data_IF_933147833271
#
_entry.id   IF_933147833271
#
_cell.length_a   1.000
_cell.length_b   1.000
_cell.length_c   1.000
_cell.angle_alpha   90.00
_cell.angle_beta   90.00
_cell.angle_gamma   90.00
#
_symmetry.space_group_name_H-M   'P 1'
#
loop_
_entity.id
_entity.type
_entity.pdbx_description
1 polymer ?
#
# COMPACT_ATOMS: atom_id res chain seq x y z
N UNK A 1 6.12 -14.25 34.13
CA UNK A 1 5.25 -14.69 33.28
C UNK A 1 4.89 -14.79 31.81
N UNK A 2 4.65 -15.78 31.43
CA UNK A 2 4.30 -16.34 29.99
C UNK A 2 3.17 -15.48 29.55
N UNK A 3 3.50 -14.57 28.19
CA UNK A 3 2.21 -13.30 27.96
C UNK A 3 1.79 -14.22 27.34
N UNK A 4 0.35 -14.33 27.33
CA UNK A 4 -0.40 -14.80 25.83
C UNK A 4 -0.88 -13.48 25.01
N UNK A 5 -0.31 -13.83 23.57
CA UNK A 5 -0.53 -12.51 22.51
C UNK A 5 -1.79 -13.40 21.53
N UNK A 6 -2.43 -12.46 21.12
CA UNK A 6 -3.29 -12.59 19.69
C UNK A 6 -2.77 -12.04 18.73
N UNK A 7 -2.59 -11.97 17.01
CA UNK A 7 -2.06 -11.64 16.55
C UNK A 7 -3.12 -11.45 15.21
N UNK A 8 -3.59 -10.36 14.88
CA UNK A 8 -4.52 -10.25 13.62
C UNK A 8 -3.89 -9.97 12.36
N UNK A 9 -3.36 -10.79 11.57
CA UNK A 9 -2.50 -9.80 10.55
C UNK A 9 -3.28 -9.30 9.16
N UNK A 10 -3.30 -8.65 8.59
CA UNK A 10 -4.47 -7.91 7.66
C UNK A 10 -3.68 -7.13 6.37
N UNK A 11 -4.36 -6.19 5.71
CA UNK A 11 -4.34 -5.19 5.07
C UNK A 11 -4.95 -4.34 5.72
N UNK A 12 -5.77 -4.19 6.10
CA UNK A 12 -7.28 -3.45 6.88
C UNK A 12 -7.38 -2.18 5.99
N UNK A 13 -7.99 -2.08 4.42
CA UNK A 13 -8.17 -1.67 3.87
C UNK A 13 -9.55 -1.50 3.13
N UNK A 14 -10.54 -0.85 4.43
CA UNK A 14 -10.27 -0.36 4.89
C UNK A 14 -10.31 -1.09 6.38
N UNK A 15 -9.87 -0.92 7.67
CA UNK A 15 -10.59 -1.60 8.60
C UNK A 15 -11.89 -1.47 8.77
N UNK A 16 -12.73 -2.60 9.30
CA UNK A 16 -13.97 -2.85 9.18
C UNK A 16 -15.02 -3.40 10.30
N UNK A 17 -16.25 -3.71 11.23
CA UNK A 17 -16.34 -4.40 12.29
C UNK A 17 -16.06 -5.66 12.19
N UNK A 18 -16.57 -6.48 10.73
CA UNK A 18 -16.09 -7.87 10.94
C UNK A 18 -14.65 -8.22 11.22
N UNK A 19 -13.57 -7.64 11.42
CA UNK A 19 -12.50 -7.68 11.92
C UNK A 19 -12.31 -7.49 13.45
N UNK A 20 -13.44 -6.45 13.93
CA UNK A 20 -13.44 -5.92 15.37
C UNK A 20 -14.06 -7.36 15.82
N UNK A 21 -14.74 -8.02 15.81
CA UNK A 21 -15.96 -9.04 15.87
C UNK A 21 -15.10 -10.10 16.13
N UNK A 22 -13.86 -10.75 14.84
CA UNK A 22 -12.90 -11.80 15.25
C UNK A 22 -12.05 -11.27 16.36
N UNK A 23 -11.57 -10.41 16.31
CA UNK A 23 -10.80 -10.02 18.21
C UNK A 23 -11.37 -9.97 19.00
N UNK A 24 -12.43 -9.61 18.80
CA UNK A 24 -13.64 -9.87 20.05
C UNK A 24 -13.94 -11.51 20.36
N UNK A 25 -13.99 -12.28 19.75
CA UNK A 25 -14.43 -13.47 19.69
C UNK A 25 -13.55 -14.37 20.35
N UNK A 26 -11.87 -14.00 19.79
CA UNK A 26 -10.74 -14.46 20.07
C UNK A 26 -10.54 -14.40 22.06
N UNK A 27 -10.86 -12.61 22.15
CA UNK A 27 -10.90 -12.91 23.50
C UNK A 27 -11.84 -12.96 24.48
N UNK A 28 -13.06 -13.51 23.86
CA UNK A 28 -14.49 -14.21 24.66
C UNK A 28 -13.95 -15.78 24.59
N UNK A 29 -13.58 -16.11 24.22
CA UNK A 29 -13.19 -17.71 23.73
C UNK A 29 -11.62 -18.45 24.20
N UNK A 30 -10.24 -17.36 24.14
CA UNK A 30 -8.96 -17.69 24.22
C UNK A 30 -8.87 -17.08 25.46
N UNK A 31 -7.95 -17.44 26.46
CA UNK A 31 -7.05 -16.43 27.49
C UNK A 31 -5.81 -16.03 26.99
N UNK A 32 -6.02 -14.60 25.99
CA UNK A 32 -5.34 -13.88 25.73
C UNK A 32 -4.96 -12.74 26.42
N UNK A 33 -3.99 -12.53 27.03
CA UNK A 33 -3.86 -10.70 27.61
C UNK A 33 -4.22 -9.58 26.46
N UNK A 34 -3.62 -9.81 25.07
CA UNK A 34 -4.03 -9.01 24.19
C UNK A 34 -3.94 -9.39 23.12
N UNK A 35 -4.95 -8.42 22.27
CA UNK A 35 -5.44 -9.51 20.34
C UNK A 35 -4.39 -7.49 19.79
N UNK A 36 -3.30 -8.03 19.07
CA UNK A 36 -2.63 -7.17 18.16
C UNK A 36 -3.40 -7.14 16.51
N UNK A 37 -3.66 -5.97 16.28
CA UNK A 37 -3.89 -5.64 15.26
C UNK A 37 -2.69 -5.09 14.36
N UNK A 38 -2.12 -6.57 13.07
CA UNK A 38 -0.63 -5.53 12.58
C UNK A 38 -1.25 -5.74 11.06
N UNK A 39 -0.97 -4.42 10.51
CA UNK A 39 -1.27 -3.91 9.02
C UNK A 39 -0.05 -4.65 8.25
N UNK A 40 0.08 -5.11 7.26
CA UNK A 40 0.43 -5.79 6.41
C UNK A 40 1.20 -4.31 5.45
N UNK A 41 2.57 -4.91 5.10
CA UNK A 41 3.16 -3.72 4.49
C UNK A 41 2.85 -3.57 3.02
N UNK A 42 3.19 -4.60 2.54
CA UNK A 42 2.08 -4.97 0.78
C UNK A 42 1.73 -6.88 0.83
N UNK A 43 1.00 -7.12 1.02
CA UNK A 43 0.46 -8.76 0.68
C UNK A 43 1.39 -9.07 -0.38
N UNK A 44 1.79 -10.15 -0.90
CA UNK A 44 2.02 -10.66 -1.93
C UNK A 44 1.05 -10.91 -3.15
N UNK A 45 -0.33 -11.15 -2.78
CA UNK A 45 -1.58 -11.15 -3.12
C UNK A 45 -1.74 -9.81 -3.79
N UNK A 46 -1.39 -8.74 -2.99
CA UNK A 46 -2.06 -7.28 -3.74
C UNK A 46 -0.69 -6.34 -4.22
N UNK A 47 0.59 -6.98 -5.20
CA UNK A 47 1.23 -6.54 -5.84
C UNK A 47 1.05 -5.52 -6.99
N UNK A 48 -0.06 -5.75 -7.55
CA UNK A 48 -0.83 -4.82 -8.54
C UNK A 48 -1.80 -4.41 -8.30
N UNK A 49 -2.15 -4.18 -7.32
CA UNK A 49 -3.63 -3.50 -6.74
C UNK A 49 -3.18 -1.90 -6.26
N UNK A 50 -4.35 -1.24 -6.55
CA UNK A 50 -4.25 0.22 -5.56
C UNK A 50 -4.87 0.11 -4.24
N UNK A 51 -3.56 -0.47 -3.21
CA UNK A 51 -3.54 -0.59 -2.05
C UNK A 51 -3.70 1.34 -1.36
N UNK A 52 -4.58 1.27 -0.44
CA UNK A 52 -4.46 3.01 0.16
C UNK A 52 -3.03 2.67 0.77
N UNK A 53 -2.29 3.62 0.98
CA UNK A 53 -1.11 4.07 2.05
C UNK A 53 -1.47 3.35 3.33
N UNK A 54 -0.42 2.95 3.67
CA UNK A 54 0.09 3.01 5.06
C UNK A 54 -0.24 3.34 5.91
N UNK A 55 -0.02 4.72 6.22
CA UNK A 55 -0.34 5.54 7.16
C UNK A 55 -1.93 5.74 6.85
N UNK A 56 -2.78 6.12 6.29
CA UNK A 56 -4.03 6.01 6.03
C UNK A 56 -4.72 4.29 6.51
N UNK A 57 -3.80 3.64 6.44
CA UNK A 57 -4.71 2.22 6.55
C UNK A 57 -4.15 2.02 8.32
N UNK A 58 -3.14 2.56 8.55
CA UNK A 58 -2.68 2.53 10.51
C UNK A 58 -3.19 3.48 11.31
N UNK A 59 -3.67 4.21 10.23
CA UNK A 59 -4.91 5.64 10.99
C UNK A 59 -6.31 5.25 11.36
N UNK A 60 -6.68 4.39 10.64
CA UNK A 60 -8.00 3.58 10.68
C UNK A 60 -8.08 2.45 11.44
N UNK A 61 -6.59 2.11 11.84
CA UNK A 61 -6.79 0.48 12.68
C UNK A 61 -6.62 1.15 14.18
N UNK A 62 -6.21 2.31 14.43
CA UNK A 62 -5.64 2.97 15.49
C UNK A 62 -7.46 3.77 16.01
N UNK A 63 -8.06 4.16 14.80
CA UNK A 63 -9.26 4.87 15.09
C UNK A 63 -10.17 3.80 15.40
N UNK A 64 -9.94 2.63 15.23
CA UNK A 64 -11.04 1.52 15.18
C UNK A 64 -10.77 0.82 16.87
N UNK A 65 -9.53 0.66 17.10
CA UNK A 65 -9.32 0.03 18.33
C UNK A 65 -9.29 0.61 19.82
N UNK A 66 -9.44 2.19 19.46
CA UNK A 66 -9.21 3.10 20.24
C UNK A 66 -9.75 2.95 21.93
N UNK A 67 -11.11 2.41 21.93
CA UNK A 67 -12.11 2.26 23.23
C UNK A 67 -11.81 0.90 23.73
N UNK A 68 -11.18 -0.04 23.51
CA UNK A 68 -11.41 -0.91 23.95
C UNK A 68 -9.23 -1.66 24.35
N UNK A 69 -9.13 -1.66 25.78
CA UNK A 69 -8.19 -1.47 26.27
C UNK A 69 -7.33 -2.73 26.34
N UNK A 70 -7.54 -3.68 25.51
CA UNK A 70 -6.95 -5.41 25.00
C UNK A 70 -6.52 -5.41 23.27
N UNK A 71 -7.50 -4.38 22.51
CA UNK A 71 -6.81 -4.39 21.28
C UNK A 71 -5.71 -3.82 21.09
N UNK A 72 -4.85 -3.46 20.51
CA UNK A 72 -3.34 -2.96 20.47
C UNK A 72 -3.32 -2.73 19.08
N UNK A 73 -2.54 -1.82 18.59
CA UNK A 73 -2.06 -1.60 17.06
C UNK A 73 -0.45 -2.09 17.49
N UNK A 74 -0.11 -2.78 16.04
CA UNK A 74 1.64 -3.09 16.01
C UNK A 74 1.82 -2.90 14.53
N UNK A 75 2.65 -2.01 14.57
CA UNK A 75 3.33 -1.35 13.22
C UNK A 75 4.68 -2.21 12.56
N UNK A 76 4.92 -3.59 13.55
CA UNK A 76 5.92 -4.75 13.33
C UNK A 76 6.32 -5.53 11.78
N UNK A 77 4.68 -5.18 11.17
CA UNK A 77 5.01 -5.89 9.93
C UNK A 77 5.37 -4.62 9.01
N UNK A 78 5.51 -3.93 9.27
CA UNK A 78 5.70 -1.99 8.25
C UNK A 78 7.14 -1.45 8.26
N UNK A 79 7.57 -2.17 9.39
CA UNK A 79 9.28 -1.58 9.51
C UNK A 79 9.88 -2.42 8.59
N UNK A 80 9.69 -3.38 8.00
CA UNK A 80 10.56 -4.08 6.93
C UNK A 80 10.40 -3.58 5.61
N UNK A 81 11.40 -3.87 5.07
CA UNK A 81 11.68 -2.95 3.64
C UNK A 81 11.32 -4.11 2.80
N UNK A 82 10.53 -5.22 2.76
CA UNK A 82 10.34 -6.27 1.92
C UNK A 82 8.86 -6.99 2.27
N UNK A 83 8.17 -7.45 0.74
CA UNK A 83 7.26 -8.24 1.29
C UNK A 83 7.30 -8.76 3.10
N UNK A 84 5.82 -8.74 2.97
CA UNK A 84 6.05 -9.33 4.56
C UNK A 84 4.84 -10.61 4.66
N UNK A 85 5.91 -11.78 4.86
CA UNK A 85 5.77 -12.89 5.38
C UNK A 85 5.40 -13.30 6.31
N UNK A 86 4.41 -13.79 6.54
CA UNK A 86 3.72 -14.54 8.01
C UNK A 86 4.95 -15.64 9.25
N UNK A 87 5.50 -16.15 8.16
CA UNK A 87 6.72 -16.69 8.65
C UNK A 87 7.65 -16.11 9.57
N UNK A 88 7.87 -14.97 8.63
CA UNK A 88 9.31 -14.05 9.18
C UNK A 88 9.19 -13.49 10.08
N UNK A 89 7.64 -12.63 10.22
CA UNK A 89 7.06 -12.36 11.25
C UNK A 89 7.08 -13.09 12.59
N UNK A 90 6.57 -14.27 12.56
CA UNK A 90 6.84 -14.90 13.47
C UNK A 90 7.99 -15.04 14.13
N UNK A 91 9.04 -15.89 12.97
CA UNK A 91 10.22 -16.15 14.00
C UNK A 91 11.01 -15.22 14.66
N UNK A 92 10.59 -13.79 13.65
CA UNK A 92 11.35 -12.87 14.98
C UNK A 92 10.58 -12.36 16.32
N UNK A 93 9.01 -12.62 16.20
CA UNK A 93 8.42 -11.94 17.29
C UNK A 93 9.01 -13.14 18.32
N UNK A 94 9.24 -14.41 17.87
CA UNK A 94 9.82 -15.44 19.04
C UNK A 94 11.20 -15.65 19.56
N UNK A 95 12.40 -14.83 18.10
CA UNK A 95 13.63 -14.64 18.77
C UNK A 95 14.00 -13.97 19.87
N UNK A 96 13.01 -12.58 19.88
CA UNK A 96 12.89 -11.35 20.74
C UNK A 96 12.62 -11.72 21.80
N UNK A 97 11.63 -12.65 22.02
CA UNK A 97 10.28 -12.73 23.25
C UNK A 97 10.31 -14.53 23.38
N UNK A 98 11.58 -15.47 24.12
CA UNK A 98 11.27 -16.78 24.26
C UNK A 98 9.61 -16.95 25.22
N UNK A 99 9.89 -16.47 26.20
CA UNK A 99 8.32 -16.61 27.11
C UNK A 99 7.23 -16.12 26.66
N UNK A 100 7.21 -15.87 24.96
CA UNK A 100 5.92 -15.03 24.64
C UNK A 100 4.92 -16.55 23.78
N UNK A 101 3.66 -16.79 24.05
CA UNK A 101 3.09 -17.66 23.87
C UNK A 101 2.20 -16.91 22.93
N UNK A 102 2.55 -17.04 21.34
CA UNK A 102 1.80 -16.44 19.97
C UNK A 102 0.55 -16.95 19.40
N UNK A 103 -0.49 -16.25 19.66
CA UNK A 103 -1.38 -16.91 18.84
C UNK A 103 -2.02 -16.05 17.56
N UNK A 104 -2.40 -16.60 16.28
CA UNK A 104 -2.48 -15.66 15.15
C UNK A 104 -3.79 -15.86 14.35
N UNK A 105 -4.52 -15.12 14.43
CA UNK A 105 -6.02 -15.26 14.15
C UNK A 105 -6.01 -15.39 12.51
N UNK A 106 -6.75 -16.15 11.62
CA UNK A 106 -7.08 -16.50 10.37
C UNK A 106 -8.28 -16.96 10.38
N UNK A 107 -8.90 -16.50 9.12
CA UNK A 107 -10.18 -17.06 8.66
C UNK A 107 -10.43 -18.22 7.98
N UNK A 108 -11.12 -19.04 7.79
CA UNK A 108 -11.33 -20.44 7.31
C UNK A 108 -11.05 -20.20 5.48
N UNK A 109 -11.11 -19.19 4.81
CA UNK A 109 -10.21 -19.32 3.73
C UNK A 109 -8.95 -18.97 3.53
N UNK A 110 -8.23 -18.31 4.64
CA UNK A 110 -6.99 -18.70 4.96
C UNK A 110 -6.44 -19.83 5.06
N UNK A 111 -7.04 -20.49 5.82
CA UNK A 111 -6.54 -22.25 6.59
C UNK A 111 -6.94 -23.05 5.55
N UNK A 112 -7.56 -23.24 4.64
CA UNK A 112 -7.87 -23.83 3.19
C UNK A 112 -6.37 -23.73 2.36
N UNK A 113 -5.80 -22.45 2.47
CA UNK A 113 -4.98 -21.76 1.55
C UNK A 113 -3.72 -22.30 1.88
N UNK A 114 -3.47 -22.69 3.85
CA UNK A 114 -2.27 -22.51 4.72
C UNK A 114 -1.02 -22.74 3.63
N UNK A 115 -1.54 -24.20 3.54
CA UNK A 115 0.06 -25.01 3.16
C UNK A 115 0.75 -24.39 1.37
N UNK A 116 0.32 -23.16 0.78
CA UNK A 116 0.41 -22.46 -0.21
C UNK A 116 1.38 -21.05 0.34
N UNK A 117 0.87 -21.02 1.34
CA UNK A 117 1.75 -19.70 2.32
C UNK A 117 3.27 -19.96 2.13
N UNK A 118 4.56 -18.71 2.31
CA UNK A 118 5.50 -19.07 2.01
C UNK A 118 6.16 -19.32 3.47
N UNK A 119 6.62 -21.09 3.06
CA UNK A 119 7.24 -21.30 4.65
C UNK A 119 6.15 -21.94 5.36
N UNK A 120 5.01 -22.81 5.18
CA UNK A 120 4.10 -22.87 6.19
C UNK A 120 4.20 -23.77 7.45
N UNK A 121 5.30 -24.67 7.05
CA UNK A 121 6.14 -25.10 8.25
C UNK A 121 6.40 -24.13 9.71
N UNK A 122 7.10 -23.04 9.30
CA UNK A 122 7.73 -22.18 10.05
C UNK A 122 6.04 -21.46 10.59
N UNK A 123 5.09 -21.48 10.24
CA UNK A 123 3.85 -20.76 10.46
C UNK A 123 3.34 -21.41 11.60
N UNK A 124 3.00 -22.44 11.42
CA UNK A 124 2.17 -24.17 11.99
C UNK A 124 3.03 -23.90 13.47
N UNK A 125 4.27 -24.26 13.27
CA UNK A 125 5.46 -24.11 14.43
C UNK A 125 5.53 -23.44 15.05
N UNK A 126 5.27 -21.98 15.13
CA UNK A 126 5.77 -20.61 16.04
C UNK A 126 4.53 -20.05 16.45
N UNK A 127 2.94 -20.58 16.08
CA UNK A 127 2.04 -19.97 16.58
C UNK A 127 1.01 -21.43 17.23
N UNK A 128 -0.01 -21.21 17.63
CA UNK A 128 -1.46 -21.64 17.93
C UNK A 128 -1.94 -20.89 16.88
N UNK A 129 -2.67 -21.27 15.82
CA UNK A 129 -3.60 -21.10 14.97
C UNK A 129 -4.78 -20.56 15.47
N UNK A 130 -5.59 -19.30 15.23
CA UNK A 130 -6.76 -19.23 15.68
C UNK A 130 -7.94 -19.33 14.71
N UNK A 131 -8.36 -19.89 13.78
CA UNK A 131 -9.36 -20.26 13.06
C UNK A 131 -10.61 -19.75 13.27
N UNK A 132 -11.56 -18.32 12.54
CA UNK A 132 -12.60 -18.26 12.42
C UNK A 132 -13.43 -19.08 11.49
N UNK A 133 -14.36 -19.91 12.43
CA UNK A 133 -15.31 -20.53 11.66
C UNK A 133 -16.23 -19.77 11.92
N UNK A 134 -17.57 -19.76 10.55
CA UNK A 134 -18.94 -19.17 10.14
C UNK A 134 -19.68 -20.10 10.29
N UNK A 135 -20.64 -20.04 10.71
CA UNK A 135 -21.93 -20.92 10.32
C UNK A 135 -22.65 -21.37 9.48
N UNK A 136 -21.63 -20.74 8.22
CA UNK A 136 -22.24 -21.76 6.65
C UNK A 136 -20.78 -22.35 6.43
N UNK A 137 -19.89 -22.39 7.14
CA UNK A 137 -19.13 -23.68 7.05
C UNK A 137 -19.23 -25.09 6.99
N UNK A 138 -18.77 -25.74 6.30
CA UNK A 138 -18.76 -27.56 6.27
C UNK A 138 -17.36 -27.70 7.40
N UNK A 139 -18.63 -27.97 8.58
CA UNK A 139 -18.18 -28.74 9.63
C UNK A 139 -16.66 -29.65 9.39
N UNK A 140 -17.69 -30.46 8.36
CA UNK A 140 -16.81 -31.29 8.39
C UNK A 140 -15.26 -31.29 7.71
N UNK A 141 -15.59 -30.82 6.45
CA UNK A 141 -14.37 -30.07 5.77
C UNK A 141 -13.39 -29.63 6.29
N UNK A 142 -13.74 -28.79 7.14
CA UNK A 142 -13.20 -28.14 7.93
C UNK A 142 -11.94 -28.84 9.24
N UNK A 143 -12.90 -29.70 9.60
CA UNK A 143 -12.31 -30.40 10.64
C UNK A 143 -11.21 -31.66 9.96
N UNK A 144 -11.89 -31.72 8.45
CA UNK A 144 -10.29 -32.74 7.72
C UNK A 144 -9.17 -32.30 7.36
N UNK A 145 -9.59 -30.81 7.09
CA UNK A 145 -8.05 -29.63 6.65
C UNK A 145 -7.48 -29.36 8.20
N UNK A 146 -8.21 -29.54 9.25
CA UNK A 146 -7.56 -29.05 10.68
C UNK A 146 -6.45 -30.78 11.05
N UNK A 147 -7.31 -31.67 10.96
CA UNK A 147 -6.82 -33.32 11.20
C UNK A 147 -5.58 -33.35 10.58
N UNK A 148 -5.53 -32.96 8.96
CA UNK A 148 -4.34 -33.04 8.09
C UNK A 148 -3.41 -32.23 8.94
N UNK A 149 -3.44 -30.75 8.74
CA UNK A 149 -2.63 -30.14 9.44
C UNK A 149 -1.98 -30.25 10.61
N UNK A 150 -2.69 -30.58 11.53
CA UNK A 150 -1.99 -31.36 13.03
C UNK A 150 -0.80 -32.83 12.33
N UNK A 151 -1.74 -33.57 11.68
CA UNK A 151 -0.96 -34.74 11.40
C UNK A 151 0.51 -34.53 10.51
N UNK A 152 0.22 -33.28 9.49
CA UNK A 152 1.71 -33.09 8.76
C UNK A 152 2.38 -32.10 9.29
N UNK A 153 1.95 -31.56 10.34
CA UNK A 153 2.91 -30.10 10.20
C UNK A 153 2.87 -30.11 12.08
N UNK A 154 2.29 -31.17 12.99
CA UNK A 154 2.22 -31.06 14.45
C UNK A 154 1.53 -29.85 15.19
N UNK A 155 0.72 -29.07 14.33
CA UNK A 155 0.04 -27.78 14.22
C UNK A 155 -0.76 -27.73 15.26
N UNK A 156 -0.50 -26.40 16.06
CA UNK A 156 -1.64 -26.16 17.20
C UNK A 156 -2.82 -25.43 16.44
N UNK A 157 -3.71 -25.72 16.24
CA UNK A 157 -5.42 -25.43 15.91
C UNK A 157 -6.47 -25.26 16.85
N UNK A 158 -7.07 -24.05 16.96
CA UNK A 158 -8.26 -23.93 17.37
C UNK A 158 -9.23 -22.84 16.80
N UNK A 159 -10.73 -23.68 16.78
CA UNK A 159 -11.71 -23.34 16.07
C UNK A 159 -12.39 -21.97 17.01
N UNK A 160 -12.70 -21.45 16.24
CA UNK A 160 -13.19 -20.20 17.14
C UNK A 160 -14.48 -20.11 16.56
N UNK A 161 -15.52 -19.87 17.52
CA UNK A 161 -16.94 -19.81 16.87
C UNK A 161 -17.35 -18.42 17.05
N UNK A 162 -17.86 -17.91 15.68
CA UNK A 162 -18.20 -16.38 15.80
C UNK A 162 -20.23 -16.51 14.86
N UNK A 163 -20.72 -15.54 14.93
CA UNK A 163 -21.67 -15.68 14.03
C UNK A 163 -21.41 -14.79 12.67
N UNK A 164 -22.04 -15.45 11.86
CA UNK A 164 -21.69 -15.07 10.45
C UNK A 164 -22.06 -13.55 9.72
N UNK A 165 -20.65 -13.18 9.86
CA UNK A 165 -20.21 -11.86 9.28
C UNK A 165 -19.88 -11.69 7.65
N UNK A 166 -21.16 -11.05 7.06
CA UNK A 166 -20.52 -10.68 5.26
C UNK A 166 -20.19 -9.43 5.41
N UNK A 167 -19.02 -9.13 5.64
CA UNK A 167 -18.40 -8.04 5.47
C UNK A 167 -16.92 -8.17 4.54
N UNK A 168 -16.79 -7.53 3.63
CA UNK A 168 -15.71 -7.41 3.10
C UNK A 168 -15.18 -5.42 2.65
N UNK A 169 -13.75 -6.08 3.40
CA UNK A 169 -13.41 -4.57 2.71
C UNK A 169 -13.87 -4.07 1.16
N UNK A 170 -13.52 -4.99 0.40
CA UNK A 170 -13.85 -4.77 -1.04
C UNK A 170 -15.13 -4.37 -1.37
N UNK A 171 -16.05 -4.77 -0.93
CA UNK A 171 -17.82 -4.40 -0.84
C UNK A 171 -18.06 -2.92 -0.11
N UNK A 172 -16.95 -2.35 0.73
CA UNK A 172 -17.13 -1.46 1.40
C UNK A 172 -16.56 -0.12 1.06
N UNK A 173 -15.01 -0.69 -0.29
CA UNK A 173 -14.60 0.15 -1.41
C UNK A 173 -15.31 0.50 -2.46
N UNK A 174 -16.17 -0.28 -2.62
CA UNK A 174 -16.91 -0.15 -3.89
C UNK A 174 -18.48 0.71 -3.82
N UNK A 175 -18.72 0.79 -2.52
CA UNK A 175 -20.03 1.09 -2.14
C UNK A 175 -19.38 2.88 -1.99
N UNK A 176 -18.33 3.16 -1.27
CA UNK A 176 -17.88 4.04 -0.66
C UNK A 176 -17.50 4.92 -2.17
N UNK A 177 -17.59 4.65 -3.34
CA UNK A 177 -17.26 5.27 -4.74
C UNK A 177 -18.36 5.88 -4.64
N UNK A 178 -19.98 5.63 -4.69
CA UNK A 178 -21.33 5.93 -5.07
C UNK A 178 -21.73 6.56 -3.55
N UNK A 179 -21.94 6.00 -2.24
CA UNK A 179 -22.36 6.25 -1.67
C UNK A 179 -21.60 6.76 -0.29
N UNK A 180 -21.89 8.16 0.13
CA UNK A 180 -20.72 8.78 1.38
C UNK A 180 -22.18 9.19 2.32
N UNK A 181 -22.71 8.62 2.50
CA UNK A 181 -23.61 8.26 3.84
C UNK A 181 -23.44 7.49 4.78
N UNK A 182 -22.89 7.89 6.02
CA UNK A 182 -22.65 6.92 6.85
C UNK A 182 -23.84 5.99 7.40
N UNK A 183 -25.44 6.13 7.34
CA UNK A 183 -26.64 4.74 7.54
C UNK A 183 -26.21 4.16 6.61
N UNK A 184 -25.45 4.14 5.32
CA UNK A 184 -25.73 2.85 4.49
C UNK A 184 -24.31 2.24 5.08
N UNK A 185 -23.50 2.28 5.98
CA UNK A 185 -21.83 2.09 6.33
C UNK A 185 -22.22 1.26 7.96
N UNK A 186 -23.32 1.95 9.05
CA UNK A 186 -23.54 1.69 10.16
C UNK A 186 -23.00 0.15 10.73
N UNK A 187 -23.54 -0.52 10.00
CA UNK A 187 -23.71 -1.62 10.51
C UNK A 187 -22.30 -2.62 10.21
N UNK A 188 -21.55 -1.98 9.30
CA UNK A 188 -19.91 -2.49 8.51
C UNK A 188 -19.01 -1.70 8.88
N UNK A 189 -19.16 -0.45 9.32
CA UNK A 189 -18.33 0.49 9.71
C UNK A 189 -18.21 0.95 11.05
N UNK A 190 -17.04 1.29 11.69
CA UNK A 190 -17.21 2.17 13.24
C UNK A 190 -16.95 3.79 12.57
N UNK A 191 -17.96 4.92 13.22
CA UNK A 191 -18.05 5.83 12.44
C UNK A 191 -17.15 6.75 12.62
N UNK A 192 -16.08 7.00 13.50
CA UNK A 192 -15.14 7.84 13.56
C UNK A 192 -13.78 7.10 12.25
N UNK A 193 -14.07 5.64 11.92
CA UNK A 193 -13.18 4.96 10.75
C UNK A 193 -13.73 5.63 9.42
N UNK A 194 -14.88 6.13 9.10
CA UNK A 194 -16.10 6.42 8.26
C UNK A 194 -15.69 7.79 8.23
N UNK A 195 -15.86 8.83 9.44
CA UNK A 195 -15.43 10.22 9.27
C UNK A 195 -14.06 10.75 8.43
N UNK A 196 -13.28 9.90 9.21
CA UNK A 196 -11.72 9.60 8.45
C UNK A 196 -11.63 9.31 7.31
N UNK A 197 -12.20 8.26 6.41
CA UNK A 197 -12.48 8.14 4.73
C UNK A 197 -12.84 8.97 4.51
N UNK A 198 -13.94 9.86 5.10
CA UNK A 198 -14.50 11.15 4.12
C UNK A 198 -13.73 12.34 3.93
N UNK A 199 -12.98 12.64 5.37
CA UNK A 199 -12.44 13.54 5.55
C UNK A 199 -10.85 13.52 4.76
N UNK A 200 -10.35 12.54 4.54
CA UNK A 200 -8.84 12.10 3.85
C UNK A 200 -9.29 11.75 2.41
N UNK A 201 -10.81 12.00 1.90
CA UNK A 201 -11.46 11.48 0.22
C UNK A 201 -11.09 10.56 -0.01
N UNK A 202 -10.63 9.58 0.76
CA UNK A 202 -10.30 8.03 0.46
C UNK A 202 -11.35 7.14 -0.06
N UNK A 203 -10.69 6.30 -1.00
CA UNK A 203 -11.71 5.50 -1.89
C UNK A 203 -13.02 6.18 -3.09
N UNK A 204 -12.49 7.31 -3.34
CA UNK A 204 -13.50 7.83 -4.87
C UNK A 204 -12.39 7.65 -5.91
N UNK A 205 -13.67 7.27 -6.86
CA UNK A 205 -12.74 7.52 -8.40
C UNK A 205 -13.13 9.02 -8.61
N UNK A 206 -12.71 9.32 -9.56
CA UNK A 206 -12.45 10.86 -10.37
C UNK A 206 -12.58 10.66 -11.64
N UNK A 207 -13.26 11.46 -12.55
CA UNK A 207 -13.69 11.04 -13.99
C UNK A 207 -12.25 11.98 -14.70
N UNK A 208 -10.92 11.04 -14.58
CA UNK A 208 -10.43 11.66 -15.40
C UNK A 208 -9.76 10.83 -16.15
N UNK A 209 -9.06 11.50 -17.44
CA UNK A 209 -8.24 10.57 -18.36
C UNK A 209 -7.00 10.95 -18.74
N UNK A 210 -6.14 10.11 -18.95
CA UNK A 210 -4.66 10.88 -18.95
C UNK A 210 -4.37 10.69 -20.59
N UNK A 211 -3.85 11.83 -20.88
CA UNK A 211 -3.76 11.61 -22.42
C UNK A 211 -2.24 12.39 -22.85
N UNK A 212 -1.86 12.42 -23.69
CA UNK A 212 -0.33 12.79 -24.94
C UNK A 212 -1.22 14.57 -24.55
N UNK A 213 -0.14 15.43 -23.93
CA UNK A 213 -0.49 17.02 -24.27
C UNK A 213 -0.29 17.37 -25.38
N UNK A 214 -1.04 18.35 -25.82
CA UNK A 214 -1.15 19.32 -27.16
C UNK A 214 -0.12 20.43 -27.04
N UNK A 215 0.44 21.47 -28.13
CA UNK A 215 0.41 22.64 -28.09
C UNK A 215 -1.06 23.44 -27.26
N UNK A 216 -1.63 23.34 -27.49
CA UNK A 216 -2.67 23.63 -26.93
C UNK A 216 -3.24 23.59 -25.32
N UNK A 217 -2.42 22.99 -25.10
CA UNK A 217 -2.61 22.47 -23.24
C UNK A 217 -1.32 23.12 -22.80
N UNK A 218 -0.73 24.01 -23.59
CA UNK A 218 0.94 24.40 -23.10
C UNK A 218 0.76 25.37 -21.98
N UNK A 219 -0.33 26.79 -22.13
CA UNK A 219 0.02 27.21 -21.30
C UNK A 219 -1.16 27.25 -19.96
N UNK A 220 -1.41 25.96 -19.75
CA UNK A 220 -2.50 25.62 -18.44
C UNK A 220 -0.85 24.66 -17.39
N UNK A 221 -0.47 23.78 -18.55
CA UNK A 221 1.01 22.92 -18.19
C UNK A 221 2.19 24.02 -17.55
N UNK A 222 2.35 25.17 -18.38
CA UNK A 222 3.20 25.83 -17.40
C UNK A 222 2.65 26.28 -16.47
N UNK A 223 1.12 27.46 -16.12
CA UNK A 223 0.69 27.54 -14.73
C UNK A 223 0.96 26.72 -13.64
N UNK A 224 0.55 25.15 -14.21
CA UNK A 224 0.74 24.59 -13.16
C UNK A 224 1.80 23.83 -12.69
N UNK A 225 2.99 24.00 -13.65
CA UNK A 225 4.37 23.64 -13.38
C UNK A 225 5.08 25.26 -12.41
N UNK A 226 4.42 26.74 -12.30
CA UNK A 226 4.04 27.40 -11.77
C UNK A 226 3.97 27.62 -10.61
N UNK A 227 2.55 26.65 -10.21
CA UNK A 227 2.30 26.60 -8.96
C UNK A 227 3.14 25.77 -8.02
N UNK A 228 3.84 25.06 -8.68
CA UNK A 228 5.15 24.26 -7.75
C UNK A 228 6.01 24.64 -7.52
N UNK A 229 6.22 26.32 -8.01
CA UNK A 229 7.99 26.76 -7.33
C UNK A 229 7.54 27.11 -5.36
N UNK A 230 8.68 27.36 -5.23
CA UNK A 230 8.56 27.80 -3.56
C UNK A 230 7.97 26.63 -3.13
N UNK A 231 7.90 25.62 -2.98
CA UNK A 231 7.68 24.64 -2.33
C UNK A 231 8.23 23.57 -1.78
N UNK A 232 8.36 23.16 -0.57
CA UNK A 232 8.99 22.17 -0.01
C UNK A 232 9.92 20.99 -0.90
N UNK A 233 11.01 21.34 -1.11
CA UNK A 233 11.60 19.89 -1.86
C UNK A 233 11.32 20.05 -3.16
N UNK A 234 10.68 21.18 -3.62
CA UNK A 234 10.63 21.40 -5.59
C UNK A 234 12.03 22.01 -5.59
N UNK A 235 12.98 21.04 -6.58
CA UNK A 235 13.86 21.85 -7.44
C UNK A 235 13.99 22.79 -8.35
N UNK A 236 13.10 23.18 -8.53
CA UNK A 236 12.41 24.01 -9.48
C UNK A 236 12.20 25.76 -9.53
N UNK A 237 13.07 25.91 -10.22
CA UNK A 237 13.11 27.70 -10.38
C UNK A 237 12.10 28.18 -11.58
N UNK A 238 12.46 29.19 -11.19
CA UNK A 238 11.80 30.81 -12.28
C UNK A 238 11.92 30.33 -13.80
N UNK A 239 13.15 29.85 -14.42
CA UNK A 239 13.77 29.27 -15.48
C UNK A 239 13.78 27.92 -15.57
N UNK A 240 13.09 27.11 -14.76
CA UNK A 240 12.82 25.42 -15.28
C UNK A 240 11.57 24.78 -14.23
N UNK A 241 10.24 24.17 -14.95
CA UNK A 241 10.48 24.03 -16.27
C UNK A 241 10.11 25.43 -16.95
N UNK A 242 10.19 25.36 -18.48
CA UNK A 242 10.38 26.63 -19.24
C UNK A 242 9.28 25.92 -20.65
N UNK A 243 9.25 26.77 -21.33
CA UNK A 243 8.40 26.47 -22.54
C UNK A 243 9.42 26.21 -23.46
N UNK A 244 10.47 25.94 -23.58
CA UNK A 244 11.69 25.31 -24.40
C UNK A 244 11.67 23.62 -23.57
N UNK A 245 11.46 23.63 -22.22
CA UNK A 245 10.97 21.94 -22.04
C UNK A 245 9.85 22.09 -22.56
N UNK A 246 8.83 22.30 -22.34
CA UNK A 246 7.92 22.18 -22.83
C UNK A 246 7.83 21.50 -24.52
N UNK A 247 8.33 22.31 -25.36
CA UNK A 247 8.61 21.93 -26.83
C UNK A 247 9.56 20.89 -26.74
N UNK A 248 10.65 20.39 -25.96
CA UNK A 248 10.89 19.73 -25.85
C UNK A 248 10.20 18.61 -26.00
N UNK A 249 9.61 18.38 -25.09
CA UNK A 249 8.76 17.29 -24.41
C UNK A 249 7.42 16.83 -25.48
N UNK A 250 6.97 17.62 -26.32
CA UNK A 250 6.15 17.92 -27.40
C UNK A 250 6.70 17.23 -28.45
N UNK A 251 7.56 17.40 -28.99
CA UNK A 251 8.52 16.90 -30.06
C UNK A 251 8.64 15.85 -29.77
N UNK A 252 8.56 15.18 -28.62
CA UNK A 252 9.17 13.70 -28.25
C UNK A 252 7.68 12.83 -27.99
N UNK A 253 6.69 13.32 -28.26
CA UNK A 253 5.72 12.85 -27.79
C UNK A 253 5.56 12.44 -26.13
N UNK A 254 6.53 13.06 -25.61
CA UNK A 254 7.19 12.68 -24.27
C UNK A 254 6.23 13.02 -23.13
N UNK A 255 5.21 14.24 -23.21
CA UNK A 255 4.45 14.92 -22.57
C UNK A 255 3.05 14.34 -22.16
N UNK A 256 2.87 13.69 -21.02
CA UNK A 256 1.03 13.80 -20.52
C UNK A 256 0.59 14.63 -19.69
N UNK A 257 -0.80 14.51 -19.72
CA UNK A 257 -1.89 15.57 -18.97
C UNK A 257 -2.56 14.73 -18.03
N UNK A 258 -3.49 14.87 -17.03
CA UNK A 258 -4.71 14.59 -16.57
C UNK A 258 -5.48 15.15 -16.71
N UNK A 259 -6.40 15.37 -17.00
CA UNK A 259 -7.76 15.88 -17.28
C UNK A 259 -8.88 15.71 -16.50
N UNK A 260 -9.40 16.54 -15.96
CA UNK A 260 -10.91 16.56 -14.95
C UNK A 260 -11.83 17.79 -15.09
N UNK A 261 -12.84 17.36 -16.01
CA UNK A 261 -14.21 18.02 -16.35
C UNK A 261 -12.92 19.51 -17.39
N UNK A 262 -11.94 18.71 -18.74
CA UNK A 262 -11.44 19.53 -19.67
C UNK A 262 -10.17 20.56 -19.06
N UNK A 263 -10.27 20.38 -17.18
CA UNK A 263 -8.97 21.03 -16.86
C UNK A 263 -8.15 20.42 -16.20
N UNK A 264 -6.58 20.37 -16.54
CA UNK A 264 -5.19 20.03 -16.56
C UNK A 264 -5.21 20.18 -15.04
N UNK A 265 -5.11 18.71 -14.59
CA UNK A 265 -5.16 18.70 -12.82
C UNK A 265 -3.53 17.89 -13.10
N UNK A 266 -2.93 17.20 -13.63
CA UNK A 266 -1.57 16.87 -13.02
C UNK A 266 -1.26 16.96 -14.72
N UNK A 267 0.25 16.66 -14.96
CA UNK A 267 1.15 16.75 -15.88
C UNK A 267 2.33 15.48 -15.23
N UNK A 268 2.89 14.66 -16.07
CA UNK A 268 4.16 14.45 -16.03
C UNK A 268 4.80 13.77 -17.65
N UNK A 269 6.16 14.05 -17.72
CA UNK A 269 7.18 13.53 -18.63
C UNK A 269 7.92 12.56 -18.69
N UNK A 270 8.17 12.04 -20.11
CA UNK A 270 9.59 10.90 -19.64
C UNK A 270 10.80 11.91 -20.33
N UNK A 271 11.78 11.62 -19.59
CA UNK A 271 13.12 12.62 -19.62
C UNK A 271 14.09 12.09 -20.66
N UNK A 272 14.77 12.38 -21.14
CA UNK A 272 16.22 12.41 -21.57
C UNK A 272 17.00 12.88 -20.58
N UNK A 273 18.03 12.44 -20.00
CA UNK A 273 19.08 13.11 -19.10
C UNK A 273 20.55 12.53 -19.03
N UNK A 274 21.34 12.86 -19.97
CA UNK A 274 22.81 11.99 -20.69
C UNK A 274 22.97 11.95 -18.90
N UNK A 275 23.27 12.71 -18.26
CA UNK A 275 23.71 13.10 -16.67
C UNK A 275 23.32 12.47 -15.97
N UNK A 276 22.14 11.77 -15.79
CA UNK A 276 21.27 10.75 -15.07
C UNK A 276 22.05 9.23 -15.74
N UNK A 277 21.62 9.25 -16.63
CA UNK A 277 21.62 7.89 -17.38
C UNK A 277 23.15 7.54 -17.45
N UNK A 278 24.72 8.31 -17.01
CA UNK A 278 25.83 7.84 -16.79
C UNK A 278 26.42 8.01 -15.04
N UNK A 279 25.06 7.89 -14.60
CA UNK A 279 25.35 7.50 -13.06
C UNK A 279 25.87 6.19 -12.88
N UNK A 280 27.14 5.99 -12.06
CA UNK A 280 27.51 4.58 -12.03
C UNK A 280 26.89 3.77 -11.42
N UNK A 281 25.98 4.14 -10.72
CA UNK A 281 25.25 3.33 -9.72
C UNK A 281 24.05 2.11 -10.06
N UNK A 282 24.00 2.48 -11.31
CA UNK A 282 22.63 1.74 -12.22
C UNK A 282 23.03 0.42 -12.19
N UNK A 283 22.29 -0.27 -12.54
CA UNK A 283 22.29 -1.65 -12.52
C UNK A 283 22.04 -2.25 -14.22
N UNK A 284 22.97 -2.56 -14.70
CA UNK A 284 22.85 -3.17 -16.53
C UNK A 284 22.11 -4.19 -16.10
N UNK A 285 21.09 -4.90 -15.66
CA UNK A 285 20.14 -5.93 -15.65
C UNK A 285 19.14 -5.57 -16.14
N UNK A 286 18.08 -3.89 -16.23
CA UNK A 286 17.12 -3.30 -16.57
C UNK A 286 17.64 -2.61 -17.91
N UNK A 287 18.56 -2.16 -18.26
CA UNK A 287 18.82 -1.63 -19.51
C UNK A 287 17.92 -2.48 -21.14
N UNK A 288 17.57 -1.57 -21.74
CA UNK A 288 17.41 0.16 -21.86
C UNK A 288 16.19 0.74 -20.68
N UNK A 289 16.90 1.58 -19.71
CA UNK A 289 15.82 1.71 -18.53
C UNK A 289 15.62 3.89 -19.36
N UNK A 290 14.47 4.15 -19.00
CA UNK A 290 14.29 5.40 -18.86
C UNK A 290 13.67 6.12 -17.77
N UNK A 291 13.85 7.59 -17.58
CA UNK A 291 13.04 8.05 -16.68
C UNK A 291 11.58 8.86 -16.86
N UNK A 292 11.06 9.37 -15.79
CA UNK A 292 10.31 10.27 -15.81
C UNK A 292 10.57 11.35 -14.87
N UNK A 293 9.63 12.27 -15.48
CA UNK A 293 10.32 13.82 -14.93
C UNK A 293 9.23 14.26 -14.82
N UNK A 294 9.09 15.84 -13.69
CA UNK A 294 8.09 17.11 -14.12
C UNK A 294 7.02 16.17 -14.00
N UNK A 295 6.68 15.65 -12.75
CA UNK A 295 5.48 15.32 -12.20
C UNK A 295 4.99 15.98 -11.59
N UNK A 296 3.71 16.70 -12.17
CA UNK A 296 3.04 17.82 -10.80
C UNK A 296 1.46 17.81 -10.98
N UNK A 297 0.99 17.88 -9.64
CA UNK A 297 -0.46 17.56 -9.46
C UNK A 297 -0.61 19.21 -8.94
N UNK A 298 -1.74 19.41 -9.65
CA UNK A 298 -2.67 20.96 -8.58
C UNK A 298 -2.55 20.59 -7.37
N UNK A 299 -2.21 21.80 -6.41
CA UNK A 299 -2.83 21.34 -5.19
C UNK A 299 -4.49 20.72 -4.75
N UNK A 300 -5.46 21.20 -5.15
CA UNK A 300 -6.13 20.40 -4.70
C UNK A 300 -6.58 19.42 -5.02
N UNK A 301 -5.97 18.73 -5.89
CA UNK A 301 -5.29 17.28 -6.22
C UNK A 301 -4.54 16.36 -5.93
N UNK A 302 -4.32 17.09 -4.67
CA UNK A 302 -2.99 16.09 -4.12
C UNK A 302 -3.66 15.86 -2.67
N UNK A 303 -2.80 14.13 -2.45
CA UNK A 303 -2.81 13.34 -1.73
C UNK A 303 -4.34 12.37 -2.00
N UNK A 304 -4.73 12.54 -3.31
CA UNK A 304 -5.91 11.87 -4.10
C UNK A 304 -5.55 10.56 -4.86
N UNK A 305 -4.33 10.46 -4.66
CA UNK A 305 -3.52 8.99 -5.91
C UNK A 305 -3.45 9.70 -7.34
N UNK A 306 -3.79 10.90 -7.25
CA UNK A 306 -3.49 11.42 -9.02
C UNK A 306 -1.56 10.88 -9.36
N UNK A 307 -1.06 11.64 -8.34
CA UNK A 307 0.72 11.37 -8.98
C UNK A 307 0.84 10.00 -8.84
N UNK A 308 0.49 9.01 -8.19
CA UNK A 308 0.07 7.51 -8.25
C UNK A 308 0.02 7.33 -9.89
N UNK A 309 -1.16 7.45 -10.31
CA UNK A 309 -1.93 7.21 -11.19
C UNK A 309 -1.04 7.77 -12.78
N UNK A 310 -0.27 9.00 -12.33
CA UNK A 310 0.86 9.48 -13.99
C UNK A 310 1.70 8.83 -13.55
N UNK A 311 2.60 8.12 -12.71
CA UNK A 311 3.88 7.22 -12.44
C UNK A 311 3.33 6.10 -12.66
N UNK A 312 1.98 5.61 -12.57
CA UNK A 312 1.65 4.44 -13.54
C UNK A 312 1.49 4.48 -14.93
N UNK A 313 0.65 5.80 -15.23
CA UNK A 313 1.04 5.95 -16.75
C UNK A 313 2.42 6.15 -17.11
N UNK A 314 3.04 6.10 -16.80
CA UNK A 314 4.36 6.78 -17.16
C UNK A 314 5.13 5.59 -17.85
N UNK A 315 5.04 4.58 -16.63
CA UNK A 315 6.25 3.34 -16.78
C UNK A 315 5.46 2.74 -17.79
N UNK A 316 4.21 2.81 -17.94
CA UNK A 316 3.23 2.00 -19.28
C UNK A 316 3.73 2.60 -20.32
N UNK A 317 3.88 3.83 -20.63
CA UNK A 317 4.74 4.34 -21.53
C UNK A 317 5.83 3.82 -21.87
N UNK A 318 6.97 4.03 -20.79
CA UNK A 318 8.37 3.55 -21.08
C UNK A 318 8.11 2.09 -21.50
N UNK A 319 7.43 1.32 -21.01
CA UNK A 319 7.48 0.15 -21.70
C UNK A 319 6.89 -0.48 -22.78
N UNK A 320 5.71 0.66 -23.32
CA UNK A 320 5.62 0.26 -24.42
C UNK A 320 6.62 1.01 -25.41
N UNK A 321 7.50 1.85 -24.81
CA UNK A 321 8.21 2.43 -26.47
C UNK A 321 9.90 1.60 -25.86
N UNK A 322 9.28 0.07 -25.28
CA UNK A 322 10.79 -1.07 -25.63
C UNK A 322 11.72 -0.60 -24.01
N UNK A 323 11.18 0.17 -23.42
CA UNK A 323 12.28 0.11 -21.81
C UNK A 323 11.98 -1.28 -20.89
N UNK A 324 13.37 -1.58 -20.71
CA UNK A 324 12.80 -2.84 -19.40
C UNK A 324 12.95 -2.33 -18.39
N UNK A 325 13.35 -1.30 -17.88
CA UNK A 325 13.44 -0.34 -16.49
C UNK A 325 13.06 1.09 -16.51
N UNK A 326 13.14 1.29 -15.78
CA UNK A 326 12.66 2.88 -14.59
C UNK A 326 13.96 3.31 -13.68
N UNK A 327 14.61 4.41 -14.05
CA UNK A 327 15.46 5.50 -13.08
C UNK A 327 14.58 6.30 -12.75
N UNK A 328 14.92 6.55 -11.30
CA UNK A 328 14.48 7.74 -10.68
C UNK A 328 15.14 8.55 -9.95
N UNK A 329 15.23 9.70 -9.31
CA UNK A 329 15.75 10.60 -8.60
C UNK A 329 14.86 10.74 -7.42
N UNK A 330 15.17 10.80 -6.48
CA UNK A 330 14.74 11.34 -5.51
C UNK A 330 15.09 11.79 -4.45
N UNK A 331 14.98 13.03 -4.02
CA UNK A 331 15.98 14.47 -3.38
C UNK A 331 15.64 13.17 -1.62
N UNK A 332 16.95 12.90 -0.89
CA UNK A 332 16.82 12.81 0.53
C UNK A 332 15.89 13.44 1.28
N UNK A 333 15.69 14.33 1.20
CA UNK A 333 15.29 14.73 2.28
C UNK A 333 13.58 15.47 2.27
N UNK A 334 12.66 15.11 0.94
CA UNK A 334 11.43 14.70 0.46
C UNK A 334 11.04 13.75 0.81
N UNK A 335 10.33 13.51 2.12
CA UNK A 335 9.95 12.65 3.18
C UNK A 335 8.35 12.13 2.18
N UNK A 336 8.26 13.07 1.96
CA UNK A 336 6.52 13.27 0.98
C UNK A 336 6.77 11.94 0.05
N UNK A 337 7.55 12.46 -1.26
CA UNK A 337 7.95 12.03 -2.27
C UNK A 337 8.84 10.25 -2.00
N UNK A 338 9.26 10.34 -0.98
CA UNK A 338 9.68 8.93 -0.67
C UNK A 338 8.61 8.43 0.05
N UNK A 339 7.74 8.47 0.88
CA UNK A 339 6.30 8.07 1.43
C UNK A 339 6.01 7.95 0.15
N UNK A 340 5.56 8.37 -1.10
CA UNK A 340 4.57 8.27 -2.12
C UNK A 340 5.37 7.18 -3.36
N UNK A 341 6.36 7.34 -3.22
CA UNK A 341 7.32 5.77 -4.39
C UNK A 341 7.19 4.68 -3.57
N UNK A 342 6.83 4.70 -2.08
CA UNK A 342 7.33 3.51 -1.19
C UNK A 342 6.38 2.28 -1.40
N UNK A 343 5.05 2.72 -2.12
CA UNK A 343 4.01 1.43 -2.73
C UNK A 343 4.86 1.07 -4.15
N UNK A 344 5.75 1.59 -4.66
CA UNK A 344 5.61 0.82 -6.42
C UNK A 344 7.28 0.13 -5.87
N UNK A 345 7.67 -0.30 -4.62
CA UNK A 345 9.05 -1.12 -4.32
C UNK A 345 9.89 -0.87 -5.22
N UNK A 346 10.38 0.07 -5.69
CA UNK A 346 11.70 0.84 -6.30
C UNK A 346 12.72 0.25 -5.32
N UNK A 347 13.90 -0.59 -5.87
CA UNK A 347 15.23 -0.61 -5.12
C UNK A 347 15.74 0.70 -5.10
N UNK A 348 16.80 0.96 -4.07
CA UNK A 348 17.83 1.68 -3.99
C UNK A 348 18.92 1.35 -4.27
N UNK A 349 19.93 1.46 -5.36
CA UNK A 349 20.73 1.22 -5.69
C UNK A 349 22.09 2.52 -5.94
N UNK A 350 21.73 3.35 -4.94
CA UNK A 350 22.71 4.02 -5.29
C UNK A 350 22.43 5.88 -4.18
N UNK A 351 23.39 6.86 -4.49
CA UNK A 351 23.21 7.89 -3.86
C UNK A 351 23.78 8.89 -4.77
N UNK A 352 23.50 10.24 -5.00
CA UNK A 352 24.45 11.24 -6.31
C UNK A 352 24.01 12.65 -5.25
N UNK A 353 24.85 13.51 -5.95
CA UNK A 353 24.86 14.91 -5.67
C UNK A 353 24.76 15.43 -6.98
N UNK A 354 23.73 16.17 -7.29
CA UNK A 354 23.36 17.23 -8.59
C UNK A 354 22.10 18.06 -7.96
N UNK A 355 22.44 19.34 -9.00
CA UNK A 355 21.43 20.21 -8.43
C UNK A 355 21.66 20.55 -7.07
N UNK A 356 22.54 20.96 -6.76
CA UNK A 356 23.25 21.50 -5.33
C UNK A 356 22.41 20.62 -4.07
N UNK A 357 21.49 19.43 -4.21
CA UNK A 357 20.86 18.57 -3.39
C UNK A 357 21.80 17.29 -3.64
N UNK A 358 21.01 16.64 -2.22
CA UNK A 358 21.86 14.80 -2.57
C UNK A 358 19.94 13.76 -2.83
N UNK A 359 20.57 13.13 -3.90
CA UNK A 359 19.69 12.22 -3.90
C UNK A 359 19.61 10.88 -3.74
N UNK A 360 18.89 10.12 -3.79
CA UNK A 360 18.40 8.68 -3.81
C UNK A 360 18.36 8.34 -5.14
N UNK A 361 19.21 7.06 -5.54
CA UNK A 361 19.27 6.60 -7.14
C UNK A 361 17.78 5.38 -7.11
N UNK A 362 16.74 5.40 -7.48
CA UNK A 362 15.41 4.37 -7.31
C UNK A 362 15.91 3.53 -8.69
N UNK A 363 15.64 2.64 -8.61
CA UNK A 363 15.30 1.71 -10.27
C UNK A 363 14.30 0.54 -9.70
N UNK A 364 13.59 0.22 -10.67
CA UNK A 364 12.81 -0.44 -11.14
C UNK A 364 12.50 -1.62 -12.55
N UNK A 365 11.96 -2.57 -12.32
CA UNK A 365 11.96 -3.18 -13.82
C UNK A 365 10.05 -2.98 -14.11
N UNK A 366 10.11 -2.81 -15.53
CA UNK A 366 8.96 -2.35 -16.01
C UNK A 366 7.70 -3.77 -16.01
#
# INVERSE_FOLDING_TARGET
MSKNIAILGGTFDPIHLGHIKMAEAVLSQIDVDEVYFMPSKIPPHKLNKNVTSEEHRCNMVKIAIKNNNKLKFSDFDLIRDNISYTADTLTLLKKDNKDLNIFFIIGGDSLKNIKTWYRPDIVLSNCTLLTIMRDDVDFVKMKEIIDDLIKEFNAKIIPINMDKIDISSTEIRNDLVTNRDYGAFADVLDKNVFDYIIKNDLYKTYDCEIVMATEEDRNDILKLYKLQLGREFCPWTDDYPSNETIDFDLRRDALFIMKSKDKIIAAISIEEDENVDKLDCWSDSITPSGELARLAVLPEWQNKGIAKQMLLYGMKQLKLRGFNGIHFLVNKMNIKAIKAYSSFNFNVVGECFMYDENFLCYEKEL
#
